data_IF_933252567708
#
_entry.id   IF_933252567708
#
_cell.length_a   1.000
_cell.length_b   1.000
_cell.length_c   1.000
_cell.angle_alpha   90.00
_cell.angle_beta   90.00
_cell.angle_gamma   90.00
#
_symmetry.space_group_name_H-M   'P 1'
#
loop_
_entity.id
_entity.type
_entity.pdbx_description
1 polymer ?
#
# COMPACT_ATOMS: atom_id res chain seq x y z
N UNK A 1 -20.25 5.45 25.56
CA UNK A 1 -19.79 4.59 25.52
C UNK A 1 -19.29 3.58 24.42
N UNK A 2 -19.93 3.38 23.57
CA UNK A 2 -19.57 3.05 22.35
C UNK A 2 -18.23 4.09 21.27
N UNK A 3 -18.45 4.99 21.00
CA UNK A 3 -17.35 6.21 21.08
C UNK A 3 -16.25 5.65 22.06
N UNK A 4 -16.46 5.62 23.37
CA UNK A 4 -15.43 5.47 24.13
C UNK A 4 -14.47 4.50 24.01
N UNK A 5 -15.23 3.34 23.66
CA UNK A 5 -14.68 2.20 23.35
C UNK A 5 -13.91 1.92 22.16
N UNK A 6 -14.70 2.23 20.97
CA UNK A 6 -13.30 2.52 19.87
C UNK A 6 -12.37 3.42 20.52
N UNK A 7 -12.36 4.68 20.70
CA UNK A 7 -10.97 5.57 21.11
C UNK A 7 -9.96 4.45 22.09
N UNK A 8 -10.61 3.52 22.81
CA UNK A 8 -9.45 3.27 23.63
C UNK A 8 -9.24 1.82 23.20
N UNK A 9 -9.54 1.65 22.08
CA UNK A 9 -9.58 0.37 21.16
C UNK A 9 -7.93 0.88 20.22
N UNK A 10 -8.79 1.96 19.62
CA UNK A 10 -7.75 2.34 18.28
C UNK A 10 -6.38 3.14 19.47
N UNK A 11 -6.15 3.75 20.32
CA UNK A 11 -5.27 3.85 21.04
C UNK A 11 -4.16 2.77 21.95
N UNK A 12 -5.26 1.27 21.72
CA UNK A 12 -4.28 0.67 22.05
C UNK A 12 -3.83 -0.10 20.77
N UNK A 13 -4.36 -0.20 19.57
CA UNK A 13 -3.14 -0.77 18.35
C UNK A 13 -2.67 0.35 18.28
N UNK A 14 -2.84 1.35 18.39
CA UNK A 14 -1.78 2.43 18.23
C UNK A 14 0.01 2.72 19.14
N UNK A 15 -0.46 1.93 20.11
CA UNK A 15 0.62 1.52 21.48
C UNK A 15 1.22 0.03 20.67
N UNK A 16 0.41 -0.84 20.37
CA UNK A 16 0.99 -2.27 19.93
C UNK A 16 1.78 -1.71 18.60
N UNK A 17 1.31 -0.76 17.86
CA UNK A 17 1.97 -0.42 16.36
C UNK A 17 3.76 -0.25 16.54
N UNK A 18 3.82 0.89 17.72
CA UNK A 18 4.99 1.54 17.72
C UNK A 18 5.30 0.55 18.61
N UNK A 19 5.22 -0.35 19.21
CA UNK A 19 6.06 -1.56 20.23
C UNK A 19 6.47 -2.36 19.36
N UNK A 20 6.22 -2.36 18.25
CA UNK A 20 6.86 -3.35 17.13
C UNK A 20 7.59 -2.88 16.01
N UNK A 21 7.28 -1.12 15.88
CA UNK A 21 8.62 -0.78 14.86
C UNK A 21 10.05 -0.65 15.32
N UNK A 22 10.30 -1.23 16.77
CA UNK A 22 12.16 -1.45 17.22
C UNK A 22 12.18 -2.73 16.52
N UNK A 23 11.84 -3.70 16.14
CA UNK A 23 11.43 -5.27 15.67
C UNK A 23 11.66 -5.08 14.27
N UNK A 24 11.10 -4.32 13.63
CA UNK A 24 10.48 -4.30 12.24
C UNK A 24 11.99 -3.37 11.65
N UNK A 25 12.04 -2.18 12.58
CA UNK A 25 13.64 -1.52 11.71
C UNK A 25 14.75 -2.51 11.81
N UNK A 26 14.94 -2.67 12.91
CA UNK A 26 16.09 -4.23 13.34
C UNK A 26 16.33 -4.90 12.33
N UNK A 27 15.15 -5.19 11.53
CA UNK A 27 14.92 -6.54 10.37
C UNK A 27 15.25 -5.95 9.16
N UNK A 28 15.69 -4.72 9.16
CA UNK A 28 15.71 -4.22 7.70
C UNK A 28 16.38 -4.54 6.80
N UNK A 29 16.50 -5.53 5.90
CA UNK A 29 16.66 -6.22 4.72
C UNK A 29 16.88 -5.00 4.18
N UNK A 30 17.87 -5.67 2.80
CA UNK A 30 17.93 -4.66 1.67
C UNK A 30 15.94 -4.79 0.67
N UNK A 31 15.74 -3.65 1.14
CA UNK A 31 14.44 -3.10 0.45
C UNK A 31 14.10 -4.06 -1.15
N UNK A 32 13.80 -4.64 -0.96
CA UNK A 32 12.65 -5.54 -2.66
C UNK A 32 12.34 -3.98 -3.74
N UNK A 33 11.19 -3.10 -2.97
CA UNK A 33 10.22 -2.23 -3.39
C UNK A 33 11.11 -1.48 -3.41
N UNK A 34 10.86 -0.36 -4.45
CA UNK A 34 11.10 0.63 -5.45
C UNK A 34 10.79 2.13 -4.94
N UNK A 35 9.00 2.12 -5.05
CA UNK A 35 8.61 2.76 -4.82
C UNK A 35 8.17 3.73 -6.36
N UNK A 36 6.93 4.09 -5.96
CA UNK A 36 6.56 4.90 -7.48
C UNK A 36 7.79 5.60 -8.33
N UNK A 37 7.85 6.67 -7.23
CA UNK A 37 9.21 7.82 -8.20
C UNK A 37 10.01 6.49 -8.35
N UNK A 38 10.14 5.46 -8.47
CA UNK A 38 11.56 4.65 -9.47
C UNK A 38 10.69 4.22 -10.22
N UNK A 39 9.59 3.47 -10.49
CA UNK A 39 8.87 3.56 -11.30
C UNK A 39 8.35 4.22 -12.21
N UNK A 40 8.25 5.58 -11.87
CA UNK A 40 7.59 7.05 -12.95
C UNK A 40 8.82 7.50 -14.09
N UNK A 41 10.17 6.72 -13.32
CA UNK A 41 10.97 7.43 -14.44
C UNK A 41 11.09 6.63 -15.54
N UNK A 42 10.45 5.59 -16.09
CA UNK A 42 10.35 5.01 -17.91
C UNK A 42 8.84 5.17 -17.67
N UNK A 43 7.84 5.04 -16.76
CA UNK A 43 6.38 4.64 -16.92
C UNK A 43 5.80 5.49 -16.36
N UNK A 44 6.03 7.10 -17.15
CA UNK A 44 5.74 8.33 -16.47
C UNK A 44 3.79 8.57 -17.00
N UNK A 45 2.88 7.75 -18.13
CA UNK A 45 2.23 7.90 -18.37
C UNK A 45 1.27 7.39 -17.05
N UNK A 46 1.49 6.08 -17.13
CA UNK A 46 0.69 5.24 -16.17
C UNK A 46 1.25 5.51 -14.43
N UNK A 47 2.38 6.45 -14.18
CA UNK A 47 2.47 6.94 -13.26
C UNK A 47 1.28 8.11 -12.94
N UNK A 48 0.96 8.81 -13.29
CA UNK A 48 0.09 9.97 -13.93
C UNK A 48 -1.50 9.53 -13.71
N UNK A 49 -1.66 8.77 -14.54
CA UNK A 49 -3.17 7.90 -14.23
C UNK A 49 -3.33 7.32 -12.84
N UNK A 50 -2.51 6.69 -12.17
CA UNK A 50 -2.00 6.48 -11.19
C UNK A 50 -2.12 7.18 -9.71
N UNK A 51 -1.70 8.28 -9.65
CA UNK A 51 -1.82 9.34 -8.70
C UNK A 51 -2.25 10.18 -9.20
N UNK A 52 -3.43 10.26 -10.00
CA UNK A 52 -4.25 11.00 -9.76
C UNK A 52 -5.59 10.20 -9.23
N UNK A 53 -5.54 8.82 -9.21
CA UNK A 53 -6.49 8.01 -9.17
C UNK A 53 -6.80 7.88 -7.49
N UNK A 54 -7.34 7.37 -6.91
CA UNK A 54 -8.05 7.13 -5.65
C UNK A 54 -6.78 5.74 -4.89
N UNK A 55 -5.92 5.38 -5.29
CA UNK A 55 -5.04 4.47 -5.10
C UNK A 55 -3.91 5.15 -4.60
N UNK A 56 -3.83 6.46 -5.35
CA UNK A 56 -2.18 7.81 -5.08
C UNK A 56 -2.77 8.05 -3.98
N UNK A 57 -3.65 8.04 -3.43
CA UNK A 57 -4.33 8.98 -2.03
C UNK A 57 -4.66 8.14 -1.12
N UNK A 58 -4.60 6.58 -1.22
CA UNK A 58 -5.01 5.23 -0.02
C UNK A 58 -4.72 6.39 1.50
N UNK A 59 -3.80 5.90 1.86
CA UNK A 59 -2.76 6.82 2.91
C UNK A 59 -3.49 7.61 3.33
N UNK A 60 -3.39 8.58 3.30
CA UNK A 60 -4.46 9.72 3.34
C UNK A 60 -5.85 9.43 3.65
N UNK A 61 -6.34 8.50 3.48
CA UNK A 61 -7.85 8.32 4.06
C UNK A 61 -7.22 7.59 5.36
N UNK A 62 -6.76 6.95 5.56
CA UNK A 62 -6.65 6.39 6.92
C UNK A 62 -6.00 7.80 8.00
N UNK A 63 -5.02 8.51 7.57
CA UNK A 63 -4.85 9.52 8.25
C UNK A 63 -5.99 10.18 8.68
N UNK A 64 -6.86 10.60 7.82
CA UNK A 64 -7.88 11.47 8.12
C UNK A 64 -9.11 11.07 9.06
N UNK A 65 -9.02 9.40 9.49
CA UNK A 65 -10.03 8.79 10.41
C UNK A 65 -8.80 8.29 11.13
N UNK A 66 -7.69 8.74 11.72
CA UNK A 66 -6.79 8.16 12.39
C UNK A 66 -6.84 6.50 12.17
N UNK A 67 -6.27 6.17 11.75
CA UNK A 67 -6.33 4.81 10.96
C UNK A 67 -5.05 3.99 10.50
N UNK A 68 -4.03 5.02 10.48
CA UNK A 68 -2.70 5.20 9.67
C UNK A 68 -1.71 4.18 10.45
N UNK A 69 -1.85 3.68 11.73
CA UNK A 69 -1.49 2.78 12.39
C UNK A 69 -1.96 1.35 12.58
N UNK A 70 -3.72 1.38 11.99
CA UNK A 70 -4.34 -0.09 12.22
C UNK A 70 -3.20 -1.12 11.47
N UNK A 71 -3.14 -2.29 11.83
CA UNK A 71 -2.58 -3.29 10.81
C UNK A 71 -3.32 -3.41 9.88
N UNK A 72 -4.85 -4.13 10.00
CA UNK A 72 -5.86 -3.93 9.06
C UNK A 72 -6.26 -3.22 8.13
N UNK A 73 -6.09 -2.30 8.37
CA UNK A 73 -6.15 -0.87 7.07
C UNK A 73 -4.69 -1.27 6.31
N UNK A 74 -3.69 -0.91 7.18
CA UNK A 74 -2.01 -0.76 6.39
C UNK A 74 -2.03 -1.66 5.63
N UNK A 75 -2.33 -3.07 5.95
CA UNK A 75 -2.54 -4.46 4.54
C UNK A 75 -3.00 -4.06 3.24
N UNK A 76 -3.95 -3.20 3.18
CA UNK A 76 -4.63 -2.73 1.66
C UNK A 76 -3.90 -1.32 1.38
N UNK A 77 -3.44 -0.30 1.73
CA UNK A 77 -3.41 0.91 2.05
C UNK A 77 -1.88 1.91 1.96
N UNK A 78 -0.86 0.74 2.21
CA UNK A 78 0.63 0.45 1.84
C UNK A 78 1.63 -0.58 0.90
N UNK A 79 2.19 -0.22 1.04
CA UNK A 79 3.04 -1.20 0.24
C UNK A 79 3.83 -2.59 0.63
N UNK A 80 3.82 -3.28 0.96
CA UNK A 80 4.60 -4.66 1.45
C UNK A 80 4.38 -4.95 2.59
N UNK A 81 2.76 -4.11 3.41
CA UNK A 81 2.81 -4.15 4.75
C UNK A 81 3.21 -5.69 5.32
N UNK A 82 4.00 -5.75 6.29
CA UNK A 82 4.30 -7.05 6.95
C UNK A 82 4.89 -8.31 5.93
N UNK A 83 5.80 -7.68 5.07
CA UNK A 83 6.54 -8.14 4.24
C UNK A 83 7.81 -7.56 4.43
N UNK A 84 8.84 -8.43 4.06
CA UNK A 84 10.68 -8.13 4.22
C UNK A 84 10.67 -6.88 3.29
N UNK A 85 10.98 -6.01 3.98
CA UNK A 85 11.46 -4.94 2.72
C UNK A 85 10.41 -3.97 2.77
N UNK A 86 9.29 -4.20 2.76
CA UNK A 86 8.28 -3.31 2.95
C UNK A 86 7.97 -2.30 4.18
N UNK A 87 6.56 -1.90 3.69
CA UNK A 87 6.29 -0.84 4.43
C UNK A 87 6.12 -1.10 6.11
N UNK A 88 7.01 -0.27 7.02
CA UNK A 88 7.60 0.53 8.48
C UNK A 88 6.30 1.06 8.45
N UNK A 89 6.55 2.46 8.48
CA UNK A 89 5.78 3.47 9.31
C UNK A 89 5.83 4.79 8.51
N UNK A 90 5.36 5.62 7.92
CA UNK A 90 6.02 7.07 7.74
C UNK A 90 6.69 7.47 7.31
N UNK A 91 7.29 7.46 8.88
CA UNK A 91 8.79 8.15 9.15
C UNK A 91 9.88 7.11 8.20
N UNK A 92 9.58 5.62 8.40
CA UNK A 92 10.80 4.60 8.39
C UNK A 92 10.68 4.90 6.57
N UNK A 93 9.03 4.61 6.03
CA UNK A 93 9.19 4.00 4.64
C UNK A 93 8.20 5.14 3.77
N UNK A 94 8.29 6.23 3.95
CA UNK A 94 7.57 7.27 3.47
C UNK A 94 7.53 6.85 2.07
N UNK A 95 8.12 6.59 1.12
CA UNK A 95 8.00 6.31 -0.32
C UNK A 95 6.79 4.61 -0.40
N UNK A 96 6.40 3.76 0.77
CA UNK A 96 5.61 2.73 -0.19
C UNK A 96 4.88 3.26 0.58
N UNK A 97 4.08 4.35 0.65
CA UNK A 97 2.60 4.71 0.92
C UNK A 97 1.40 4.52 -0.23
N UNK A 98 0.65 4.05 0.43
CA UNK A 98 -0.39 4.26 -0.46
C UNK A 98 -0.80 2.99 -1.42
N UNK A 99 -1.23 2.92 -2.27
CA UNK A 99 -1.74 1.69 -3.09
C UNK A 99 -0.94 1.55 -4.44
N UNK A 100 0.47 1.55 -4.47
CA UNK A 100 1.31 2.02 -5.48
C UNK A 100 1.58 0.82 -6.34
N UNK A 101 2.40 1.18 -7.51
CA UNK A 101 2.45 -0.20 -8.92
C UNK A 101 2.55 -1.40 -8.20
N UNK A 102 3.79 -1.14 -7.13
CA UNK A 102 4.08 -2.75 -6.88
C UNK A 102 3.50 -3.54 -5.87
N UNK A 103 2.07 -3.08 -5.29
CA UNK A 103 1.22 -3.67 -4.68
C UNK A 103 0.20 -5.15 -5.96
N UNK A 104 0.41 -4.37 -6.98
CA UNK A 104 -0.50 -4.91 -8.36
C UNK A 104 0.55 -5.75 -8.75
N UNK A 105 1.66 -5.09 -9.22
CA UNK A 105 2.72 -5.73 -10.48
C UNK A 105 3.81 -6.41 -9.79
N UNK A 106 3.70 -6.06 -8.45
CA UNK A 106 4.74 -7.48 -7.25
C UNK A 106 6.15 -6.10 -7.13
N UNK A 107 6.87 -6.74 -6.31
CA UNK A 107 8.27 -5.96 -6.03
C UNK A 107 9.32 -5.45 -7.05
N UNK A 108 9.06 -4.41 -7.69
CA UNK A 108 9.93 -3.63 -8.99
C UNK A 108 11.45 -3.13 -8.78
N UNK A 109 11.80 -2.95 -7.66
CA UNK A 109 13.23 -2.83 -7.52
C UNK A 109 14.51 -3.30 -8.40
N UNK A 110 14.41 -4.75 -8.79
CA UNK A 110 15.00 -5.66 -9.46
C UNK A 110 15.33 -5.19 -10.82
N UNK A 111 13.41 -5.15 -11.08
CA UNK A 111 12.99 -4.86 -12.63
C UNK A 111 13.42 -3.44 -13.23
N UNK A 112 13.46 -2.35 -12.12
CA UNK A 112 13.88 -1.31 -12.26
C UNK A 112 15.80 -1.15 -13.05
N UNK A 113 16.11 -1.47 -11.88
CA UNK A 113 17.60 -1.93 -12.19
C UNK A 113 18.25 -2.61 -13.40
N UNK A 114 17.39 -3.48 -13.57
CA UNK A 114 17.43 -4.33 -15.12
C UNK A 114 16.06 -5.02 -15.79
N UNK A 115 15.74 -4.16 -16.44
CA UNK A 115 14.03 -3.95 -16.81
C UNK A 115 14.38 -5.83 -17.63
N UNK A 116 13.75 -6.14 -17.87
CA UNK A 116 12.80 -7.28 -18.38
C UNK A 116 11.84 -7.55 -18.60
N UNK A 117 11.34 -8.31 -20.31
CA UNK A 117 9.92 -7.87 -20.70
C UNK A 117 9.04 -9.22 -19.79
N UNK A 118 7.20 -8.88 -19.50
CA UNK A 118 6.47 -9.39 -18.80
C UNK A 118 6.55 -9.27 -17.27
N UNK A 119 7.37 -8.03 -16.83
CA UNK A 119 6.97 -8.22 -15.50
C UNK A 119 5.93 -7.48 -14.85
N UNK A 120 5.05 -8.13 -13.79
CA UNK A 120 3.48 -7.39 -13.02
C UNK A 120 2.80 -8.11 -14.47
N UNK A 121 2.92 -9.00 -15.35
CA UNK A 121 1.45 -9.32 -16.00
C UNK A 121 0.12 -10.05 -15.42
N UNK A 122 0.30 -10.25 -14.26
CA UNK A 122 -0.77 -10.76 -13.36
C UNK A 122 -1.33 -9.51 -12.98
N UNK A 123 -1.19 -8.04 -12.96
CA UNK A 123 -1.70 -7.21 -12.05
C UNK A 123 -3.10 -7.35 -11.45
N UNK A 124 -3.87 -7.64 -12.48
CA UNK A 124 -5.27 -7.83 -12.39
C UNK A 124 -6.05 -8.57 -11.23
N UNK A 125 -4.82 -9.86 -10.90
CA UNK A 125 -5.77 -10.55 -10.07
C UNK A 125 -4.84 -9.78 -8.40
N UNK A 126 -4.46 -9.04 -8.42
CA UNK A 126 -4.17 -8.48 -6.99
C UNK A 126 -5.44 -7.26 -6.85
N UNK A 127 -6.60 -7.40 -7.12
CA UNK A 127 -7.45 -6.47 -7.21
C UNK A 127 -8.65 -6.77 -5.65
N UNK A 128 -8.94 -8.11 -5.83
CA UNK A 128 -9.77 -9.16 -4.83
C UNK A 128 -8.73 -9.25 -3.49
N UNK A 129 -7.81 -9.15 -3.73
CA UNK A 129 -6.55 -8.95 -2.36
C UNK A 129 -7.22 -7.85 -1.12
N UNK A 130 -7.75 -6.88 -1.47
CA UNK A 130 -8.23 -5.69 -1.32
C UNK A 130 -9.54 -5.22 -1.07
N UNK A 131 -9.99 -5.31 -2.64
CA UNK A 131 -11.53 -5.24 -3.15
C UNK A 131 -12.10 -6.77 -2.56
N UNK A 132 -12.36 -6.72 -1.20
CA UNK A 132 -13.25 -7.63 -0.41
C UNK A 132 -14.65 -7.37 0.29
N UNK A 133 -15.85 -7.83 -0.01
CA UNK A 133 -16.86 -7.27 0.33
C UNK A 133 -17.22 -6.31 1.94
N UNK A 134 -16.39 -7.33 2.67
CA UNK A 134 -16.35 -6.04 3.70
C UNK A 134 -15.95 -4.88 3.56
N UNK A 135 -14.87 -4.56 2.66
CA UNK A 135 -14.23 -2.86 2.70
C UNK A 135 -14.83 -2.49 1.00
N UNK A 136 -15.35 -3.04 0.53
CA UNK A 136 -15.51 -2.51 -0.89
C UNK A 136 -16.75 -3.52 -1.45
N UNK A 137 -17.54 -3.49 -0.92
CA UNK A 137 -18.84 -3.76 -0.79
C UNK A 137 -19.77 -4.08 -2.15
N UNK A 138 -19.40 -2.50 -3.37
CA UNK A 138 -19.78 -2.03 -4.19
C UNK A 138 -18.58 -2.31 -5.11
N UNK A 139 -17.55 -3.28 -5.23
CA UNK A 139 -16.56 -3.49 -5.64
C UNK A 139 -17.37 -4.32 -7.01
N UNK A 140 -16.81 -4.12 -8.63
CA UNK A 140 -17.48 -4.71 -9.97
C UNK A 140 -16.05 -3.88 -10.51
N UNK A 141 -15.19 -5.42 -11.09
CA UNK A 141 -13.90 -5.30 -12.25
C UNK A 141 -14.63 -4.55 -13.08
N UNK A 142 -15.57 -4.75 -13.83
CA UNK A 142 -16.27 -3.83 -15.19
C UNK A 142 -16.39 -2.83 -15.21
N UNK A 143 -16.31 -2.15 -14.06
CA UNK A 143 -17.30 -0.48 -13.48
C UNK A 143 -15.52 0.13 -12.62
N UNK A 144 -15.02 -0.93 -12.05
CA UNK A 144 -13.58 0.12 -11.34
C UNK A 144 -12.20 -0.08 -12.24
N UNK A 145 -12.32 -0.86 -13.36
CA UNK A 145 -10.98 -1.34 -14.23
C UNK A 145 -10.51 -0.10 -15.22
N UNK A 146 -11.63 0.51 -15.56
CA UNK A 146 -11.75 1.57 -16.67
C UNK A 146 -10.98 3.12 -15.67
N UNK A 147 -11.27 3.06 -14.09
CA UNK A 147 -10.69 4.15 -13.64
C UNK A 147 -8.98 3.86 -13.29
N UNK A 148 -8.52 2.64 -13.50
CA UNK A 148 -7.19 3.08 -13.05
C UNK A 148 -6.15 1.95 -14.33
N UNK A 149 -6.84 1.52 -15.32
CA UNK A 149 -6.67 1.15 -16.47
C UNK A 149 -5.30 1.89 -17.10
N UNK A 150 -4.33 1.41 -17.37
CA UNK A 150 -3.13 1.79 -18.09
C UNK A 150 -2.05 0.80 -19.29
#
# INVERSE_FOLDING_TARGET
EMVELYEKYNDRVEAMFFETLADKRNGRNKSVYGGDVLCSSCHSAEHEIWSNSRHGRAYNTLRKINKAFDPECLVCHVVGFNLPGGFISELDTPNLKNVQCEVCHGPGRNHALAPQPGFGSKATEACIKCHVKNHSPRFNYTEYWPMIKH
#
